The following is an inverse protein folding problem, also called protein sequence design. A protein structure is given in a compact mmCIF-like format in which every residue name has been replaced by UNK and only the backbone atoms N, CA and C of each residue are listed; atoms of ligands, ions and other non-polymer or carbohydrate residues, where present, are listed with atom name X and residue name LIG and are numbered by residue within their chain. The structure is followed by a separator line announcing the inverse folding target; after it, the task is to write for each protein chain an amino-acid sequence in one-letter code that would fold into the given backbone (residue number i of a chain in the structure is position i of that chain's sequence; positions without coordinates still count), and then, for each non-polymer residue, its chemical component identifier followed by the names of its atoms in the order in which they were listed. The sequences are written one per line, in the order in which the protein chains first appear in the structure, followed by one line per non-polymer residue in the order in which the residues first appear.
data_IF_824036173913
#
_entry.id   IF_824036173913
#
_cell.length_a   1.000
_cell.length_b   1.000
_cell.length_c   1.000
_cell.angle_alpha   90.00
_cell.angle_beta   90.00
_cell.angle_gamma   90.00
#
_symmetry.space_group_name_H-M   'P 1'
#
loop_
_entity.id
_entity.type
_entity.pdbx_description
1 polymer ?
#
# COMPACT_ATOMS: atom_id res chain seq x y z
N UNK A 1 -11.42 -30.53 -11.89
CA UNK A 1 -12.56 -29.26 -10.85
C UNK A 1 -13.70 -28.42 -11.79
N UNK A 2 -14.57 -28.54 -10.99
CA UNK A 2 -15.23 -27.84 -11.61
C UNK A 2 -14.90 -26.30 -10.51
N UNK A 3 -15.22 -25.57 -11.72
CA UNK A 3 -14.89 -23.74 -11.19
C UNK A 3 -16.36 -23.75 -10.32
N UNK A 4 -15.66 -23.00 -9.07
CA UNK A 4 -17.23 -22.80 -8.01
C UNK A 4 -16.89 -21.56 -8.64
N UNK A 5 -18.20 -20.44 -8.12
CA UNK A 5 -18.52 -19.46 -8.40
C UNK A 5 -17.32 -18.20 -7.34
N UNK A 6 -17.52 -18.92 -6.21
CA UNK A 6 -16.07 -18.46 -5.10
C UNK A 6 -14.86 -18.70 -5.98
N UNK A 7 -14.37 -19.37 -6.35
CA UNK A 7 -13.07 -19.70 -7.45
C UNK A 7 -12.93 -18.69 -8.59
N UNK A 8 -14.09 -18.47 -9.07
CA UNK A 8 -13.96 -17.76 -10.05
C UNK A 8 -13.91 -16.01 -9.82
N UNK A 9 -14.65 -16.00 -8.60
CA UNK A 9 -14.39 -14.08 -8.21
C UNK A 9 -13.36 -14.34 -7.51
N UNK A 10 -12.67 -15.33 -6.63
CA UNK A 10 -11.22 -15.29 -6.21
C UNK A 10 -9.76 -14.74 -7.14
N UNK A 11 -10.42 -15.54 -8.31
CA UNK A 11 -9.40 -15.38 -8.81
C UNK A 11 -9.34 -14.19 -9.75
N UNK A 12 -10.45 -13.97 -10.21
CA UNK A 12 -10.90 -12.43 -11.28
C UNK A 12 -10.35 -11.08 -9.95
N UNK A 13 -10.48 -11.30 -8.66
CA UNK A 13 -9.89 -10.37 -7.86
C UNK A 13 -7.97 -9.92 -8.14
N UNK A 14 -7.43 -11.70 -7.77
CA UNK A 14 -6.28 -11.86 -8.26
C UNK A 14 -5.79 -10.99 -9.66
N UNK A 15 -6.53 -11.20 -10.64
CA UNK A 15 -6.01 -10.67 -12.02
C UNK A 15 -6.48 -8.99 -11.71
N UNK A 16 -7.39 -8.37 -11.00
CA UNK A 16 -7.61 -7.28 -10.99
C UNK A 16 -6.32 -6.57 -9.78
N UNK A 17 -6.11 -7.50 -8.79
CA UNK A 17 -5.42 -6.47 -8.06
C UNK A 17 -3.52 -6.45 -8.53
N UNK A 18 -3.41 -7.43 -9.64
CA UNK A 18 -1.97 -7.94 -10.28
C UNK A 18 -1.88 -6.64 -11.36
N UNK A 19 -3.42 -6.50 -11.93
CA UNK A 19 -2.98 -5.09 -12.97
C UNK A 19 -3.08 -3.95 -12.30
N UNK A 20 -4.11 -3.62 -11.15
CA UNK A 20 -4.15 -2.61 -10.63
C UNK A 20 -2.63 -1.73 -9.80
N UNK A 21 -2.56 -2.79 -9.19
CA UNK A 21 -1.11 -2.25 -8.68
C UNK A 21 0.30 -2.46 -9.48
N UNK A 22 0.21 -3.12 -10.26
CA UNK A 22 1.23 -3.55 -11.52
C UNK A 22 1.79 -2.03 -12.07
N UNK A 23 0.10 -1.63 -12.77
CA UNK A 23 0.15 0.02 -13.68
C UNK A 23 0.60 1.00 -12.52
N UNK A 24 0.04 0.27 -10.78
CA UNK A 24 0.41 1.77 -10.28
C UNK A 24 1.56 1.59 -9.72
N UNK A 25 2.40 0.82 -9.65
CA UNK A 25 4.03 0.41 -9.22
C UNK A 25 4.73 0.93 -10.07
N UNK A 26 4.06 0.68 -11.52
CA UNK A 26 4.66 1.19 -12.69
C UNK A 26 4.98 2.78 -12.88
N UNK A 27 3.54 3.56 -12.64
CA UNK A 27 3.64 4.84 -12.41
C UNK A 27 4.09 5.04 -11.72
N UNK A 28 4.28 5.02 -10.20
CA UNK A 28 5.21 5.69 -8.70
C UNK A 28 6.73 4.92 -9.29
N UNK A 29 6.80 4.07 -10.18
CA UNK A 29 8.87 3.88 -10.06
C UNK A 29 9.13 5.41 -10.91
N UNK A 30 8.34 5.00 -12.27
CA UNK A 30 8.55 6.10 -13.20
C UNK A 30 8.51 7.51 -12.81
N UNK A 31 7.47 7.46 -12.07
CA UNK A 31 6.71 9.44 -12.07
C UNK A 31 7.07 10.08 -10.52
N UNK A 32 6.79 8.76 -9.54
CA UNK A 32 6.69 9.00 -8.05
C UNK A 32 5.35 9.53 -7.72
N UNK A 33 4.36 9.24 -8.64
CA UNK A 33 3.24 10.04 -8.42
C UNK A 33 1.97 8.94 -9.22
N UNK A 34 1.12 8.46 -8.52
CA UNK A 34 0.02 7.78 -9.33
C UNK A 34 -1.70 8.55 -9.34
N UNK A 35 -1.98 8.87 -10.37
CA UNK A 35 -3.11 9.67 -10.59
C UNK A 35 -4.04 9.07 -10.13
N UNK A 36 -4.84 10.43 -9.65
CA UNK A 36 -6.48 9.91 -8.86
C UNK A 36 -7.23 9.09 -9.57
N UNK A 37 -7.53 9.63 -10.63
CA UNK A 37 -7.84 8.83 -12.10
C UNK A 37 -7.75 7.56 -12.05
N UNK A 38 -6.25 7.08 -12.15
CA UNK A 38 -5.96 5.65 -11.87
C UNK A 38 -6.78 4.65 -10.78
N UNK A 39 -7.16 5.16 -9.34
CA UNK A 39 -7.66 4.69 -8.35
C UNK A 39 -9.38 4.54 -8.34
N UNK A 40 -9.91 5.64 -9.07
CA UNK A 40 -11.14 5.76 -9.78
C UNK A 40 -11.58 4.85 -10.91
N UNK A 41 -10.08 4.38 -11.89
CA UNK A 41 -10.72 3.59 -12.68
C UNK A 41 -10.30 2.10 -12.39
N UNK A 42 -9.59 1.46 -11.25
CA UNK A 42 -9.70 0.36 -10.77
C UNK A 42 -10.37 0.30 -9.75
N UNK A 43 -10.98 1.08 -9.33
CA UNK A 43 -12.15 0.98 -8.23
C UNK A 43 -13.41 0.56 -8.37
N UNK A 44 -13.64 0.90 -10.26
CA UNK A 44 -14.89 0.33 -10.74
C UNK A 44 -15.34 -1.56 -10.73
N UNK A 45 -13.53 -2.15 -11.46
CA UNK A 45 -14.16 -3.84 -11.23
C UNK A 45 -13.90 -3.74 -9.76
N UNK A 46 -13.39 -3.62 -8.68
CA UNK A 46 -13.33 -4.05 -7.05
C UNK A 46 -14.75 -4.11 -6.66
N UNK A 47 -15.23 -2.50 -7.15
CA UNK A 47 -16.79 -2.56 -6.43
C UNK A 47 -17.80 -3.49 -7.45
N UNK A 48 -17.16 -3.53 -8.00
CA UNK A 48 -18.30 -4.64 -9.23
C UNK A 48 -18.64 -5.70 -8.79
N UNK A 49 -16.65 -6.49 -8.80
CA UNK A 49 -16.94 -8.11 -8.12
C UNK A 49 -17.20 -8.27 -7.02
N UNK A 50 -17.23 -6.77 -5.72
CA UNK A 50 -17.75 -7.38 -5.19
C UNK A 50 -19.25 -7.04 -4.35
N UNK A 51 -19.77 -6.38 -5.24
CA UNK A 51 -21.12 -6.38 -5.54
C UNK A 51 -21.82 -8.23 -5.85
N UNK A 52 -21.15 -8.83 -6.58
CA UNK A 52 -21.45 -9.64 -7.43
C UNK A 52 -21.41 -10.94 -6.12
N UNK A 53 -20.24 -10.81 -5.35
CA UNK A 53 -19.78 -11.53 -4.53
C UNK A 53 -20.98 -11.47 -3.36
N UNK A 54 -20.96 -10.67 -2.73
CA UNK A 54 -22.29 -9.97 -1.87
C UNK A 54 -23.83 -10.63 -2.84
N UNK A 55 -24.14 -10.81 -3.81
CA UNK A 55 -24.83 -11.49 -4.73
C UNK A 55 -24.95 -12.79 -4.50
N UNK A 56 -23.95 -13.47 -4.09
CA UNK A 56 -23.60 -14.75 -4.39
C UNK A 56 -24.07 -14.93 -2.89
N UNK A 57 -23.71 -14.51 -2.21
CA UNK A 57 -24.09 -15.03 -0.75
C UNK A 57 -25.20 -14.16 0.11
N UNK A 58 -26.07 -14.23 -1.17
CA UNK A 58 -27.36 -13.87 -0.57
C UNK A 58 -27.78 -12.50 0.33
N UNK A 59 -26.74 -11.37 0.08
CA UNK A 59 -27.16 -10.22 0.40
C UNK A 59 -28.61 -9.61 0.58
N UNK A 60 -28.59 -9.09 1.45
CA UNK A 60 -29.94 -7.93 1.79
C UNK A 60 -29.38 -6.35 1.21
N UNK A 61 -30.31 -5.80 1.56
CA UNK A 61 -29.97 -4.14 1.13
C UNK A 61 -29.95 -3.72 2.15
N UNK A 62 -29.58 -3.39 3.06
CA UNK A 62 -29.00 -3.16 4.75
C UNK A 62 -27.21 -3.44 4.57
N UNK A 63 -27.17 -4.86 3.69
CA UNK A 63 -25.89 -4.92 3.50
C UNK A 63 -25.32 -4.29 2.68
N UNK A 64 -25.87 -4.05 1.07
CA UNK A 64 -25.53 -3.26 0.12
C UNK A 64 -25.60 -2.35 0.67
N UNK A 65 -26.16 -1.24 1.20
CA UNK A 65 -26.07 -0.09 2.01
C UNK A 65 -24.94 0.35 3.03
N UNK A 66 -24.45 -0.89 3.53
CA UNK A 66 -23.35 -0.81 4.49
C UNK A 66 -22.38 -0.99 3.43
N UNK A 67 -22.03 -1.48 2.40
CA UNK A 67 -21.00 -1.51 1.22
C UNK A 67 -20.77 -0.95 1.03
N UNK A 68 -22.10 -0.03 0.53
CA UNK A 68 -21.77 1.20 -0.01
C UNK A 68 -21.44 2.63 0.59
N UNK A 69 -21.75 2.28 1.88
CA UNK A 69 -21.12 3.22 3.18
C UNK A 69 -19.60 2.92 3.14
N UNK A 70 -18.95 1.51 3.15
CA UNK A 70 -17.40 1.48 3.18
C UNK A 70 -16.73 2.51 1.86
N UNK A 71 -17.26 2.34 0.69
CA UNK A 71 -17.10 2.26 -0.63
C UNK A 71 -17.15 4.27 -0.30
N UNK A 72 -17.98 4.69 -0.06
CA UNK A 72 -18.09 6.00 0.32
C UNK A 72 -16.85 6.41 0.82
N UNK A 73 -16.72 6.00 2.19
CA UNK A 73 -15.62 6.33 3.10
C UNK A 73 -14.45 6.55 2.19
N UNK A 74 -14.18 5.32 1.96
CA UNK A 74 -13.01 5.23 0.71
C UNK A 74 -12.47 6.27 -0.56
N UNK A 75 -13.90 6.55 -0.97
CA UNK A 75 -14.21 7.71 -1.69
C UNK A 75 -13.72 9.08 -1.69
N UNK A 76 -13.32 9.38 -0.49
CA UNK A 76 -12.97 10.36 0.28
C UNK A 76 -11.90 10.67 -0.26
N UNK A 77 -10.78 9.87 -0.07
CA UNK A 77 -9.46 9.88 -0.45
C UNK A 77 -9.01 10.27 -2.40
N UNK A 78 -9.86 10.21 -2.92
CA UNK A 78 -9.89 10.04 -4.25
C UNK A 78 -10.63 11.98 -4.44
N UNK A 79 -11.83 11.89 -3.86
CA UNK A 79 -12.45 12.88 -4.50
C UNK A 79 -12.54 13.91 -3.48
N UNK A 80 -11.81 13.90 -2.46
CA UNK A 80 -12.28 14.80 -1.51
C UNK A 80 -13.13 14.73 -0.52
N UNK A 81 -13.88 15.28 0.69
CA UNK A 81 -14.30 15.48 1.59
C UNK A 81 -15.43 16.56 0.65
N UNK A 82 -16.57 16.09 0.49
CA UNK A 82 -18.05 16.79 0.38
C UNK A 82 -18.33 18.01 1.24
N UNK A 83 -18.67 18.93 1.29
CA UNK A 83 -19.04 20.00 2.06
C UNK A 83 -20.46 20.73 2.14
N UNK A 84 -21.16 20.68 2.96
CA UNK A 84 -22.93 21.37 3.26
C UNK A 84 -22.79 22.45 2.63
N UNK A 85 -21.40 23.32 2.14
CA UNK A 85 -21.59 24.71 2.00
C UNK A 85 -21.23 23.97 0.74
N UNK A 86 -20.59 23.92 -0.12
CA UNK A 86 -20.66 23.66 -1.66
C UNK A 86 -21.35 22.87 -2.08
N UNK A 87 -22.59 22.27 -1.51
CA UNK A 87 -23.49 21.51 -2.05
C UNK A 87 -24.93 22.82 -2.15
N UNK A 88 -25.05 23.76 -0.80
CA UNK A 88 -25.74 24.54 -0.85
C UNK A 88 -25.42 25.43 -2.22
N UNK A 89 -24.36 25.71 -2.37
CA UNK A 89 -23.94 26.68 -3.81
C UNK A 89 -24.26 25.94 -5.08
N UNK A 90 -24.70 25.04 -5.42
CA UNK A 90 -24.98 24.25 -6.65
C UNK A 90 -24.15 23.33 -6.86
N UNK A 91 -23.09 22.85 -6.63
CA UNK A 91 -22.22 21.81 -6.41
C UNK A 91 -23.34 20.17 -7.04
N UNK A 92 -23.63 20.30 -7.93
CA UNK A 92 -24.49 18.87 -8.29
C UNK A 92 -23.71 17.56 -8.06
N UNK A 93 -22.15 17.41 -7.89
CA UNK A 93 -21.50 16.21 -7.58
C UNK A 93 -21.44 16.11 -5.60
N UNK A 94 -21.26 17.41 -4.93
CA UNK A 94 -21.29 17.13 -3.80
C UNK A 94 -22.62 16.80 -3.25
N UNK A 95 -23.63 17.40 -3.69
CA UNK A 95 -24.90 16.37 -3.39
C UNK A 95 -25.20 15.41 -3.33
N UNK A 96 -24.87 14.75 -4.81
CA UNK A 96 -24.58 13.22 -4.59
C UNK A 96 -24.01 12.52 -3.76
N UNK A 97 -22.52 13.05 -3.36
CA UNK A 97 -21.82 12.72 -2.37
C UNK A 97 -22.79 12.48 -1.10
N UNK A 98 -23.27 13.25 -0.91
CA UNK A 98 -23.94 13.50 0.34
C UNK A 98 -25.13 12.89 0.78
N UNK A 99 -25.83 13.11 -0.37
CA UNK A 99 -26.68 11.46 -0.50
C UNK A 99 -26.29 10.08 -0.64
N UNK A 100 -25.27 9.45 -1.28
CA UNK A 100 -24.77 8.61 -0.97
C UNK A 100 -24.58 8.40 0.25
N UNK A 101 -23.51 9.14 1.26
CA UNK A 101 -23.44 9.14 2.59
C UNK A 101 -24.51 9.23 3.52
N UNK A 102 -25.50 9.75 3.23
CA UNK A 102 -26.96 9.60 4.21
C UNK A 102 -27.25 8.05 3.54
N UNK A 103 -27.12 7.29 2.71
CA UNK A 103 -28.24 6.37 2.42
C UNK A 103 -27.26 5.24 3.13
N UNK A 104 -25.66 5.18 2.71
CA UNK A 104 -24.99 3.91 3.41
C UNK A 104 -24.85 4.13 5.21
N UNK A 105 -25.14 5.70 5.65
CA UNK A 105 -24.95 5.68 7.17
C UNK A 105 -26.56 5.16 7.62
N UNK A 106 -27.86 5.07 7.17
CA UNK A 106 -28.81 5.00 7.29
C UNK A 106 -29.18 3.11 6.80
N UNK A 107 -28.38 2.57 5.97
CA UNK A 107 -27.92 1.12 6.01
C UNK A 107 -26.90 0.57 6.89
N UNK A 108 -25.86 1.31 7.43
CA UNK A 108 -25.17 1.14 8.60
C UNK A 108 -26.03 0.65 9.73
N UNK A 109 -26.96 2.17 10.17
CA UNK A 109 -27.71 1.89 11.32
C UNK A 109 -28.66 0.86 11.30
N UNK A 110 -29.76 0.42 10.04
CA UNK A 110 -30.28 -0.29 10.20
C UNK A 110 -29.73 -1.37 9.92
N UNK A 111 -29.11 -2.09 9.29
CA UNK A 111 -28.30 -3.41 9.57
C UNK A 111 -27.71 -3.59 11.26
N UNK A 112 -27.50 -2.90 12.00
CA UNK A 112 -26.86 -2.71 13.31
C UNK A 112 -28.11 -3.21 14.07
N UNK A 113 -29.21 -2.42 13.57
CA UNK A 113 -30.88 -2.92 14.52
C UNK A 113 -31.18 -4.06 14.30
N UNK A 114 -30.70 -4.55 12.84
CA UNK A 114 -31.48 -6.15 12.07
C UNK A 114 -30.22 -7.14 12.91
N UNK A 115 -28.93 -6.88 12.51
CA UNK A 115 -28.34 -8.15 12.86
C UNK A 115 -27.60 -7.82 14.75
N UNK A 116 -28.40 -6.99 15.30
CA UNK A 116 -28.36 -6.59 16.60
C UNK A 116 -27.03 -8.29 17.42
N UNK A 117 -28.60 -9.57 17.08
CA UNK A 117 -28.28 -10.36 17.81
C UNK A 117 -27.18 -11.00 17.20
N UNK A 118 -26.37 -11.19 16.17
CA UNK A 118 -25.25 -11.59 16.08
C UNK A 118 -24.12 -10.46 16.25
N UNK A 119 -23.07 -11.35 17.41
CA UNK A 119 -21.77 -10.45 18.25
C UNK A 119 -20.81 -10.33 16.95
N UNK A 120 -19.59 -9.71 16.92
CA UNK A 120 -18.22 -9.50 16.42
C UNK A 120 -17.55 -10.96 16.97
N UNK A 121 -17.68 -11.71 18.32
CA UNK A 121 -17.72 -12.29 18.98
C UNK A 121 -17.94 -14.04 18.09
N UNK A 122 -19.29 -13.86 17.69
CA UNK A 122 -19.89 -14.54 16.69
C UNK A 122 -19.14 -14.82 15.32
N UNK A 123 -18.71 -13.98 14.79
CA UNK A 123 -18.11 -13.93 14.02
C UNK A 123 -16.93 -14.69 13.95
N UNK A 124 -16.28 -14.00 14.68
CA UNK A 124 -14.53 -14.96 14.93
C UNK A 124 -14.91 -16.36 14.95
N UNK A 125 -15.89 -16.44 15.74
CA UNK A 125 -15.51 -18.06 16.13
C UNK A 125 -16.69 -18.94 14.71
N UNK A 126 -16.99 -18.13 14.06
CA UNK A 126 -17.54 -18.87 12.64
C UNK A 126 -19.66 -19.36 13.29
N UNK A 127 -19.82 -19.06 14.22
CA UNK A 127 -21.02 -19.17 14.98
C UNK A 127 -21.91 -18.54 14.94
N UNK A 128 -23.04 -17.96 13.66
CA UNK A 128 -24.19 -16.88 13.58
C UNK A 128 -24.77 -17.51 12.57
N UNK A 129 -26.03 -16.13 12.87
CA UNK A 129 -26.80 -15.97 11.51
C UNK A 129 -26.05 -15.74 10.32
N UNK A 130 -26.01 -16.43 9.45
CA UNK A 130 -24.81 -16.13 8.11
C UNK A 130 -24.74 -14.60 7.16
N UNK A 131 -26.10 -13.95 7.69
CA UNK A 131 -26.19 -12.63 7.07
C UNK A 131 -25.71 -11.50 8.00
N UNK A 132 -25.52 -11.88 9.33
CA UNK A 132 -25.37 -11.15 10.28
C UNK A 132 -24.05 -11.01 10.51
N UNK A 133 -23.65 -12.28 10.73
CA UNK A 133 -21.70 -12.56 10.46
C UNK A 133 -21.25 -11.74 8.49
N UNK A 134 -22.11 -11.52 7.85
CA UNK A 134 -21.79 -10.88 6.29
C UNK A 134 -21.70 -9.32 6.63
N UNK A 135 -22.41 -9.14 7.27
CA UNK A 135 -22.85 -7.92 8.00
C UNK A 135 -21.95 -6.68 8.36
N UNK A 136 -21.80 -7.65 9.74
CA UNK A 136 -20.24 -7.25 10.50
C UNK A 136 -19.27 -7.50 10.06
N UNK A 137 -18.75 -8.55 8.95
CA UNK A 137 -17.59 -8.47 8.17
C UNK A 137 -17.41 -7.31 6.96
N UNK A 138 -18.86 -7.16 6.33
CA UNK A 138 -18.59 -5.59 5.81
C UNK A 138 -18.85 -4.48 6.66
N UNK A 139 -18.91 -4.42 8.20
CA UNK A 139 -18.72 -3.34 8.55
C UNK A 139 -17.55 -3.15 9.26
N UNK A 140 -16.51 -4.11 9.41
CA UNK A 140 -15.51 -4.50 9.64
C UNK A 140 -14.25 -3.58 8.91
N UNK A 141 -14.73 -3.84 7.86
CA UNK A 141 -14.37 -3.07 6.66
C UNK A 141 -14.11 -1.59 6.88
N UNK A 142 -14.78 -1.18 7.15
CA UNK A 142 -14.93 0.78 7.65
C UNK A 142 -13.92 0.99 9.02
N UNK A 143 -13.66 -0.05 9.47
CA UNK A 143 -12.37 -0.11 10.33
C UNK A 143 -11.02 -0.25 10.05
N UNK A 144 -10.56 -0.91 9.36
CA UNK A 144 -9.64 -1.18 8.38
C UNK A 144 -9.34 0.33 7.73
N UNK A 145 -10.54 0.39 6.71
CA UNK A 145 -10.43 1.56 5.63
C UNK A 145 -10.06 3.02 6.83
N UNK A 146 -10.59 3.36 7.95
CA UNK A 146 -10.38 4.41 8.84
C UNK A 146 -8.90 4.11 9.57
N UNK A 147 -8.78 2.70 9.74
CA UNK A 147 -7.52 2.90 10.26
C UNK A 147 -5.74 3.26 9.50
N UNK A 148 -6.14 2.82 7.93
CA UNK A 148 -5.55 3.18 6.78
C UNK A 148 -5.40 4.78 6.57
N UNK A 149 -6.62 5.44 6.58
CA UNK A 149 -6.56 6.85 6.94
C UNK A 149 -5.78 7.59 7.78
N UNK A 150 -6.27 7.05 9.02
CA UNK A 150 -5.51 7.42 10.05
C UNK A 150 -4.26 7.59 9.84
N UNK A 151 -3.71 6.23 9.99
CA UNK A 151 -2.15 5.75 9.45
C UNK A 151 -1.61 7.19 8.66
N UNK A 152 -2.12 7.25 7.20
CA UNK A 152 -2.22 8.73 6.84
C UNK A 152 -1.90 9.91 7.02
N UNK A 153 -3.01 10.17 7.69
CA UNK A 153 -3.41 11.45 8.35
C UNK A 153 -2.11 11.61 9.36
N UNK A 154 -1.71 10.57 10.56
CA UNK A 154 -0.49 10.79 11.27
C UNK A 154 0.59 11.00 10.48
N UNK A 155 0.67 11.04 9.79
CA UNK A 155 2.09 10.40 8.75
C UNK A 155 2.56 9.44 9.36
N UNK A 156 2.41 8.58 9.84
CA UNK A 156 2.90 6.84 9.67
C UNK A 156 2.72 6.13 8.14
N UNK A 157 1.61 6.51 7.48
CA UNK A 157 2.16 6.16 6.00
C UNK A 157 2.50 7.16 5.43
N UNK A 158 3.25 7.96 4.62
CA UNK A 158 4.16 8.60 4.10
C UNK A 158 3.72 9.28 2.82
N UNK A 159 3.05 7.92 1.95
CA UNK A 159 2.81 8.56 0.43
C UNK A 159 0.77 8.43 0.48
N UNK A 160 0.17 9.17 -0.24
CA UNK A 160 -1.35 9.04 -0.46
C UNK A 160 -1.56 8.28 -1.46
N UNK A 161 -0.60 8.05 -1.90
CA UNK A 161 -0.57 6.74 -3.17
C UNK A 161 -0.82 5.01 -2.55
N UNK A 162 0.08 5.41 -1.07
CA UNK A 162 0.35 4.30 -0.96
C UNK A 162 -1.10 3.59 0.14
N UNK A 163 -1.48 5.07 1.24
CA UNK A 163 -3.02 4.45 1.74
C UNK A 163 -4.25 4.54 0.53
N UNK A 164 -4.29 4.95 -0.61
CA UNK A 164 -5.18 4.40 -1.89
C UNK A 164 -4.72 3.32 -2.20
N UNK A 165 -3.82 2.52 -2.23
CA UNK A 165 -3.44 1.19 -2.96
C UNK A 165 -4.47 0.14 -1.63
N UNK A 166 -3.66 0.46 -0.49
CA UNK A 166 -4.12 -0.52 0.94
C UNK A 166 -5.77 -0.06 1.00
N UNK A 167 -6.49 0.99 1.15
CA UNK A 167 -7.73 1.25 0.54
C UNK A 167 -8.76 0.48 -0.24
N UNK A 168 -8.01 0.80 -1.33
CA UNK A 168 -8.66 -0.19 -3.06
C UNK A 168 -8.09 -1.64 -2.28
N UNK A 169 -7.09 -2.35 -2.24
CA UNK A 169 -6.98 -3.58 -1.99
C UNK A 169 -7.85 -4.32 -1.01
N UNK A 170 -8.38 -3.30 0.07
CA UNK A 170 -9.29 -3.78 1.18
C UNK A 170 -10.55 -3.82 0.66
N UNK A 171 -10.96 -2.87 -0.69
CA UNK A 171 -12.03 -3.59 -1.73
C UNK A 171 -12.13 -4.23 -2.59
N UNK A 172 -10.74 -4.65 -3.16
CA UNK A 172 -10.65 -6.07 -3.75
C UNK A 172 -10.62 -6.94 -2.84
N UNK A 173 -9.76 -7.12 -1.60
CA UNK A 173 -10.44 -8.49 -0.44
C UNK A 173 -10.93 -8.28 0.53
N UNK A 174 -12.32 -7.92 0.53
CA UNK A 174 -13.09 -7.59 2.14
C UNK A 174 -12.54 -8.68 2.91
N UNK A 175 -12.44 -9.83 3.01
CA UNK A 175 -12.07 -10.64 3.53
C UNK A 175 -10.80 -11.86 3.32
N UNK A 176 -10.42 -12.46 4.46
CA UNK A 176 -9.70 -13.91 3.60
C UNK A 176 -10.61 -14.57 2.96
N UNK A 177 -11.78 -15.01 3.30
CA UNK A 177 -12.57 -15.66 2.34
C UNK A 177 -12.92 -15.53 0.96
N UNK A 178 -12.35 -14.45 0.86
CA UNK A 178 -12.56 -14.09 -0.72
C UNK A 178 -10.87 -14.07 -1.59
N UNK A 179 -9.77 -14.48 -0.88
CA UNK A 179 -8.67 -14.88 -1.60
C UNK A 179 -8.75 -16.12 -1.27
N UNK A 180 -8.57 -16.47 -3.06
CA UNK A 180 -8.13 -18.18 -3.08
C UNK A 180 -6.49 -17.98 -3.09
N UNK A 181 -6.49 -18.81 -1.79
CA UNK A 181 -5.63 -19.49 -1.16
C UNK A 181 -5.10 -20.87 -1.51
N UNK A 182 -4.55 -21.05 -2.46
CA UNK A 182 -4.33 -22.74 -3.14
C UNK A 182 -3.17 -23.18 -2.26
N UNK A 183 -2.33 -22.80 -1.59
CA UNK A 183 -1.27 -23.86 -0.58
C UNK A 183 -2.20 -24.02 1.01
N UNK A 184 -2.51 -22.91 0.99
CA UNK A 184 -3.78 -22.37 2.50
C UNK A 184 -2.66 -23.41 3.51
N UNK A 185 -1.26 -22.61 3.32
CA UNK A 185 -0.26 -22.88 4.38
C UNK A 185 -0.84 -22.44 5.51
N UNK A 186 -1.22 -21.57 5.83
CA UNK A 186 -1.89 -20.40 7.11
C UNK A 186 -2.87 -21.59 7.87
N UNK A 187 -3.53 -22.54 7.16
CA UNK A 187 -4.76 -23.84 7.66
C UNK A 187 -5.88 -23.23 8.64
N UNK A 188 -6.46 -23.71 8.91
CA UNK A 188 -7.96 -23.56 9.26
C UNK A 188 -7.99 -23.34 11.23
N UNK A 189 -7.07 -23.14 11.66
CA UNK A 189 -6.60 -22.92 12.58
C UNK A 189 -6.48 -21.50 13.48
N UNK A 190 -6.47 -20.50 12.54
CA UNK A 190 -6.07 -19.30 12.79
C UNK A 190 -7.25 -18.54 13.36
N UNK A 191 -7.32 -18.15 14.55
CA UNK A 191 -8.86 -17.92 15.09
C UNK A 191 -8.97 -16.13 14.57
N UNK A 192 -7.41 -15.97 14.12
CA UNK A 192 -6.96 -14.03 13.84
C UNK A 192 -6.25 -14.27 13.27
N UNK A 193 -7.07 -13.67 12.38
CA UNK A 193 -6.17 -13.17 10.88
C UNK A 193 -6.17 -11.66 10.62
N UNK A 194 -5.01 -10.92 10.29
CA UNK A 194 -5.29 -9.89 10.11
C UNK A 194 -5.90 -8.62 8.69
N UNK A 195 -6.58 -7.96 8.66
CA UNK A 195 -7.23 -7.61 7.23
C UNK A 195 -5.57 -7.90 6.19
N UNK A 196 -6.36 -8.15 4.86
CA UNK A 196 -5.61 -8.26 3.75
C UNK A 196 -5.16 -7.58 3.50
N UNK A 197 -5.08 -6.11 3.47
CA UNK A 197 -4.27 -5.02 3.19
C UNK A 197 -3.53 -4.44 3.85
N UNK A 198 -3.76 -5.14 5.42
CA UNK A 198 -2.19 -5.21 6.19
C UNK A 198 -1.30 -6.37 6.18
N UNK A 199 -2.12 -7.16 5.84
CA UNK A 199 -0.78 -8.69 5.78
C UNK A 199 0.03 -8.30 4.47
N UNK A 200 -0.87 -7.72 3.35
CA UNK A 200 0.05 -7.02 2.43
C UNK A 200 1.04 -6.24 2.34
N UNK A 201 1.08 -5.42 3.41
CA UNK A 201 2.04 -4.32 4.14
C UNK A 201 2.99 -5.02 4.99
N UNK A 202 2.63 -6.10 5.97
CA UNK A 202 3.51 -6.82 6.53
C UNK A 202 4.19 -7.57 5.14
N UNK A 203 3.83 -8.26 4.43
CA UNK A 203 4.95 -8.69 3.39
C UNK A 203 5.60 -7.98 2.35
N UNK A 204 5.29 -7.01 1.89
CA UNK A 204 6.26 -5.96 1.58
C UNK A 204 6.66 -4.88 2.47
N UNK A 205 6.49 -5.33 3.81
CA UNK A 205 7.53 -4.83 4.86
C UNK A 205 9.31 -5.80 4.74
N UNK A 206 8.48 -6.98 4.97
CA UNK A 206 9.42 -8.20 4.61
C UNK A 206 10.53 -8.33 3.79
N UNK A 207 9.80 -7.77 2.57
CA UNK A 207 10.52 -7.56 1.23
C UNK A 207 11.86 -6.30 0.83
N UNK A 208 11.08 -5.31 2.21
CA UNK A 208 12.54 -4.20 2.64
C UNK A 208 13.52 -5.00 3.22
N UNK A 209 13.47 -5.96 3.73
CA UNK A 209 14.90 -6.60 5.12
C UNK A 209 15.76 -7.24 3.33
N UNK A 210 15.02 -7.32 2.62
CA UNK A 210 16.17 -7.91 1.22
C UNK A 210 16.92 -6.72 0.58
N UNK A 211 16.59 -5.67 0.62
CA UNK A 211 16.95 -4.58 0.08
C UNK A 211 18.77 -4.31 0.01
N UNK A 212 19.57 -4.50 1.61
CA UNK A 212 20.81 -4.49 1.67
C UNK A 212 21.33 -5.54 1.33
N UNK A 213 20.77 -6.51 1.16
CA UNK A 213 22.04 -7.51 0.43
C UNK A 213 21.79 -7.79 -0.95
N UNK A 214 20.57 -7.24 -1.48
CA UNK A 214 20.46 -6.97 -3.09
C UNK A 214 21.18 -5.55 -3.24
N UNK A 215 21.23 -4.59 -2.87
CA UNK A 215 22.10 -3.66 -2.90
C UNK A 215 24.00 -4.10 -2.65
N UNK A 216 24.08 -5.08 -1.44
CA UNK A 216 25.28 -5.01 -1.45
C UNK A 216 25.83 -6.40 -2.70
N UNK A 217 25.28 -7.60 -3.29
CA UNK A 217 25.18 -8.15 -4.08
C UNK A 217 25.62 -7.50 -5.58
N UNK A 218 24.73 -6.30 -5.90
CA UNK A 218 24.92 -5.24 -6.89
C UNK A 218 26.24 -4.17 -6.71
N UNK A 219 26.95 -3.86 -5.69
CA UNK A 219 27.34 -3.23 -5.82
C UNK A 219 28.86 -3.97 -5.57
N UNK A 220 29.13 -4.87 -5.44
CA UNK A 220 30.02 -6.01 -5.20
C UNK A 220 30.39 -6.40 -7.01
N UNK A 221 28.91 -6.93 -7.53
CA UNK A 221 29.10 -7.33 -8.75
C UNK A 221 29.52 -5.95 -9.86
N UNK A 222 29.42 -4.67 -9.47
CA UNK A 222 29.70 -3.69 -10.05
C UNK A 222 31.15 -3.16 -9.65
N UNK A 223 32.02 -3.63 -8.90
CA UNK A 223 33.30 -3.28 -8.48
C UNK A 223 33.75 -2.10 -8.16
N UNK A 224 32.11 -1.82 -7.07
CA UNK A 224 31.75 -0.53 -6.53
C UNK A 224 32.77 -0.51 -5.11
N UNK A 225 32.67 -1.78 -4.47
CA UNK A 225 33.25 -2.29 -3.01
C UNK A 225 35.17 -1.93 -3.41
N UNK A 226 35.60 -1.44 -2.67
CA UNK A 226 37.61 -1.47 -3.27
C UNK A 226 38.16 -1.50 -1.71
N UNK A 227 37.01 -1.31 -0.36
CA UNK A 227 37.85 -0.72 0.94
C UNK A 227 36.49 -1.36 1.88
N UNK A 228 37.20 -1.74 3.21
CA UNK A 228 36.29 -2.61 4.44
C UNK A 228 35.15 -0.81 4.52
N UNK A 229 35.87 0.32 4.28
CA UNK A 229 34.68 1.36 4.57
C UNK A 229 33.73 1.54 3.42
N UNK A 230 34.29 0.59 2.27
CA UNK A 230 32.25 0.92 1.16
C UNK A 230 31.53 -0.07 1.66
N UNK A 231 31.84 -1.72 2.75
CA UNK A 231 31.11 -2.39 2.78
C UNK A 231 30.07 -1.77 3.29
N UNK A 232 30.15 -0.49 4.39
CA UNK A 232 29.16 -0.14 5.37
C UNK A 232 28.01 1.00 4.10
N UNK A 233 28.69 0.80 3.01
CA UNK A 233 27.41 2.61 2.40
C UNK A 233 26.88 1.34 1.00
N UNK A 234 27.97 -0.01 0.78
CA UNK A 234 26.99 -0.75 -0.32
C UNK A 234 26.30 -1.53 0.72
N UNK A 235 26.11 -1.57 1.99
CA UNK A 235 24.78 -2.27 2.55
C UNK A 235 23.40 -1.39 2.09
N UNK A 236 23.62 0.13 2.11
CA UNK A 236 22.25 0.84 1.77
C UNK A 236 22.41 2.07 0.68
N UNK A 237 23.28 1.82 0.02
CA UNK A 237 23.14 2.70 -1.22
C UNK A 237 24.54 1.90 -2.55
N UNK A 238 24.28 2.95 -3.41
CA UNK A 238 24.83 2.56 -4.49
C UNK A 238 25.98 3.40 -5.10
N UNK A 239 26.70 3.42 -5.91
CA UNK A 239 27.54 4.37 -7.08
C UNK A 239 27.21 4.78 -8.13
N UNK A 240 26.64 6.02 -8.49
CA UNK A 240 26.36 6.04 -9.98
C UNK A 240 27.62 7.51 -10.35
N UNK A 241 27.89 7.75 -11.79
CA UNK A 241 28.69 8.85 -12.29
C UNK A 241 27.57 9.64 -11.66
N UNK A 242 28.33 10.95 -11.67
CA UNK A 242 28.24 12.19 -11.29
C UNK A 242 27.21 12.98 -12.32
N UNK A 243 27.31 12.55 -13.74
CA UNK A 243 26.32 13.00 -14.69
C UNK A 243 25.05 12.08 -14.55
N UNK A 244 25.08 11.30 -13.86
CA UNK A 244 23.37 10.77 -13.87
C UNK A 244 22.25 10.66 -12.96
N UNK A 245 22.78 11.44 -11.95
CA UNK A 245 22.67 12.02 -10.89
C UNK A 245 21.12 12.93 -10.63
N UNK A 246 21.55 13.76 -11.38
CA UNK A 246 20.16 14.71 -11.98
C UNK A 246 18.86 13.66 -12.59
N UNK A 247 19.19 12.84 -13.41
CA UNK A 247 17.97 12.00 -14.27
C UNK A 247 17.80 10.70 -13.51
N UNK A 248 18.13 10.94 -11.93
CA UNK A 248 17.21 9.57 -11.21
C UNK A 248 16.91 9.95 -10.34
N UNK A 249 16.08 9.38 -9.16
CA UNK A 249 15.36 9.67 -8.33
C UNK A 249 16.06 8.96 -7.12
N UNK A 250 17.45 9.76 -6.58
CA UNK A 250 18.11 9.03 -5.49
C UNK A 250 18.73 10.43 -4.59
N UNK A 251 18.79 10.34 -3.48
CA UNK A 251 19.56 11.03 -2.71
C UNK A 251 21.05 10.80 -2.48
N UNK A 252 22.03 12.37 -2.71
CA UNK A 252 22.88 12.48 -2.80
C UNK A 252 23.87 11.86 -1.07
N UNK A 253 24.78 11.05 -1.40
CA UNK A 253 24.79 11.18 0.28
C UNK A 253 27.11 11.39 0.34
N UNK A 254 27.25 11.67 -0.97
CA UNK A 254 29.07 12.42 -1.22
C UNK A 254 28.69 13.68 -1.18
N UNK A 255 29.24 14.55 0.07
CA UNK A 255 29.27 15.85 -0.04
C UNK A 255 30.96 16.00 0.44
N UNK A 256 31.54 17.77 0.39
CA UNK A 256 32.33 18.04 0.31
C UNK A 256 32.28 18.56 1.63
N UNK A 257 34.18 18.68 2.26
CA UNK A 257 34.27 19.56 3.69
C UNK A 257 35.45 19.95 3.79
N UNK A 258 35.82 21.42 3.97
CA UNK A 258 36.67 21.90 3.73
C UNK A 258 37.50 21.28 5.58
N UNK A 259 38.61 20.69 5.22
CA UNK A 259 39.40 20.02 6.49
C UNK A 259 40.69 21.41 6.95
N UNK A 260 40.46 21.38 8.36
CA UNK A 260 41.01 22.42 9.12
C UNK A 260 42.65 22.75 9.05
N UNK A 261 42.95 22.14 7.80
CA UNK A 261 44.10 22.06 6.46
C UNK A 261 43.97 23.01 5.76
N UNK A 262 43.20 23.37 5.49
CA UNK A 262 42.42 23.56 3.75
C UNK A 262 42.32 23.22 2.97
N UNK A 263 42.06 21.41 2.75
CA UNK A 263 42.26 20.84 1.90
C UNK A 263 40.93 20.10 1.92
N UNK A 264 40.10 20.25 0.71
CA UNK A 264 39.00 20.35 0.65
C UNK A 264 38.63 18.35 0.32
N UNK A 265 38.06 17.63 0.66
CA UNK A 265 37.65 16.73 0.82
C UNK A 265 36.06 15.75 0.84
N UNK A 266 36.00 14.91 -0.53
CA UNK A 266 34.98 14.33 -0.24
C UNK A 266 34.85 13.37 0.37
N UNK A 267 33.78 13.61 1.11
CA UNK A 267 33.28 12.58 2.75
C UNK A 267 31.67 12.11 2.59
N UNK A 268 31.52 10.88 2.79
CA UNK A 268 30.40 9.89 2.31
C UNK A 268 29.12 10.07 3.73
N UNK A 269 28.23 10.99 3.61
CA UNK A 269 27.34 10.73 4.66
C UNK A 269 26.43 9.44 4.33
N UNK A 270 26.25 8.83 5.81
CA UNK A 270 25.70 7.66 6.13
C UNK A 270 24.08 7.73 5.62
N UNK A 271 23.34 8.69 5.86
CA UNK A 271 21.83 9.10 6.00
C UNK A 271 21.78 9.57 5.06
N UNK A 272 20.63 9.55 4.29
CA UNK A 272 19.87 10.47 3.14
C UNK A 272 19.50 12.04 3.73
N UNK A 273 19.40 12.88 3.10
CA UNK A 273 19.13 14.09 4.02
C UNK A 273 17.73 14.37 4.41
N UNK A 274 17.16 15.20 5.23
CA UNK A 274 16.18 15.28 5.87
C UNK A 274 14.93 15.69 4.97
N UNK A 275 15.76 16.63 4.05
CA UNK A 275 14.75 17.64 3.35
C UNK A 275 15.18 17.13 2.07
N UNK A 276 14.52 17.24 1.17
CA UNK A 276 15.17 16.85 -0.49
C UNK A 276 15.40 18.02 -1.06
N UNK A 277 17.15 18.52 -1.63
CA UNK A 277 17.39 19.48 -1.81
C UNK A 277 16.58 19.79 -3.13
N UNK A 278 16.79 21.37 -3.82
CA UNK A 278 16.02 21.75 -5.46
C UNK A 278 17.20 21.42 -6.11
N UNK A 279 16.21 20.99 -7.44
CA UNK A 279 17.40 20.98 -8.20
C UNK A 279 18.51 21.53 -8.96
N UNK A 280 18.64 22.86 -8.18
CA UNK A 280 19.51 24.03 -8.31
C UNK A 280 20.84 23.73 -7.11
N UNK A 281 20.39 23.42 -6.21
CA UNK A 281 21.21 22.87 -4.56
C UNK A 281 21.67 21.88 -4.70
N UNK A 282 20.88 20.93 -5.80
CA UNK A 282 21.66 19.61 -6.15
C UNK A 282 23.08 19.86 -6.91
N UNK A 283 22.51 20.39 -8.26
CA UNK A 283 23.74 20.82 -9.23
C UNK A 283 24.88 21.69 -8.76
N UNK A 284 24.56 22.39 -7.71
CA UNK A 284 25.70 23.31 -7.05
C UNK A 284 26.83 22.17 -6.30
N UNK A 285 25.93 21.70 -5.22
CA UNK A 285 26.68 20.10 -4.63
C UNK A 285 27.37 19.54 -6.14
N UNK A 286 26.56 18.98 -6.66
CA UNK A 286 27.44 18.22 -8.10
C UNK A 286 28.70 18.81 -8.53
N UNK A 287 28.60 20.28 -8.84
CA UNK A 287 29.85 21.22 -9.74
C UNK A 287 30.74 21.10 -8.21
N UNK A 288 30.50 20.83 -7.44
CA UNK A 288 31.69 21.09 -5.88
C UNK A 288 32.37 20.41 -6.39
N UNK A 289 31.79 18.58 -6.45
CA UNK A 289 32.19 17.12 -6.50
C UNK A 289 33.08 17.11 -7.60
N UNK A 290 32.29 16.95 -9.08
CA UNK A 290 33.42 17.45 -10.26
C UNK A 290 34.98 18.29 -10.13
N UNK A 291 35.04 19.33 -9.12
CA UNK A 291 35.73 20.26 -9.63
C UNK A 291 36.86 19.14 -8.57
N UNK A 292 36.71 18.30 -7.67
CA UNK A 292 37.59 17.56 -7.42
C UNK A 292 37.88 16.65 -7.97
N UNK A 293 37.30 16.55 -9.19
CA UNK A 293 38.19 15.18 -9.72
C UNK A 293 37.20 13.74 -9.67
N UNK A 294 36.22 14.24 -8.90
CA UNK A 294 34.95 12.87 -8.31
C UNK A 294 34.72 12.24 -9.44
N UNK A 295 34.45 11.24 -10.11
CA UNK A 295 34.17 10.80 -11.02
C UNK A 295 32.24 9.87 -10.83
N UNK A 296 32.85 9.26 -9.61
CA UNK A 296 31.88 8.73 -9.18
C UNK A 296 30.94 8.84 -7.43
N UNK A 297 29.70 8.58 -7.27
CA UNK A 297 29.47 8.94 -5.92
C UNK A 297 28.22 8.54 -5.61
N UNK A 298 28.09 8.26 -3.86
CA UNK A 298 27.18 7.05 -3.30
C UNK A 298 25.76 8.17 -3.46
N UNK A 299 25.04 7.50 -3.84
CA UNK A 299 23.69 7.62 -3.83
C UNK A 299 22.68 6.20 -2.49
N UNK A 300 21.63 6.91 -2.33
CA UNK A 300 20.18 6.55 -2.03
C UNK A 300 19.39 6.60 -2.45
N UNK A 301 18.98 5.48 -3.27
CA UNK A 301 17.21 5.15 -4.13
C UNK A 301 16.36 5.75 -3.55
N UNK A 302 15.58 6.54 -3.98
CA UNK A 302 14.10 7.02 -3.42
C UNK A 302 13.46 6.05 -3.74
N UNK A 303 13.38 5.09 -3.32
CA UNK A 303 12.30 3.48 -3.51
C UNK A 303 10.78 3.79 -3.19
N UNK A 304 9.91 3.20 -4.26
CA UNK A 304 8.59 3.80 -3.78
C UNK A 304 7.94 2.42 -2.83
N UNK A 305 6.98 2.36 -2.15
CA UNK A 305 6.41 1.36 -1.58
C UNK A 305 5.52 0.66 -2.54
N UNK A 306 5.07 0.95 -3.27
CA UNK A 306 4.38 0.53 -4.50
C UNK A 306 5.29 -0.92 -5.42
N UNK A 307 6.56 -0.27 -5.00
CA UNK A 307 7.38 -1.34 -5.80
C UNK A 307 7.13 -2.47 -5.35
N UNK A 308 7.07 -2.49 -3.97
CA UNK A 308 7.49 -3.68 -2.68
C UNK A 308 5.74 -4.18 -3.04
N UNK A 309 5.07 -3.73 -2.72
CA UNK A 309 3.80 -4.07 -2.72
C UNK A 309 3.10 -4.92 -3.37
N UNK A 310 3.56 -4.78 -4.88
CA UNK A 310 3.26 -5.41 -6.22
C UNK A 310 3.79 -7.07 -5.83
N UNK A 311 4.81 -7.04 -5.95
CA UNK A 311 5.72 -8.59 -5.76
C UNK A 311 4.90 -9.10 -4.34
N UNK A 312 5.07 -8.31 -3.89
CA UNK A 312 4.23 -9.07 -1.96
C UNK A 312 2.99 -9.56 -2.52
N UNK A 313 2.04 -9.22 -3.51
CA UNK A 313 0.71 -9.61 -3.52
C UNK A 313 1.06 -11.32 -4.04
N UNK A 314 2.03 -11.65 -4.43
CA UNK A 314 2.24 -13.20 -5.02
C UNK A 314 2.45 -14.15 -3.48
N UNK A 315 3.47 -13.61 -2.35
CA UNK A 315 2.51 -14.72 -1.21
C UNK A 315 1.78 -14.46 -0.31
N UNK A 316 1.25 -12.87 -0.58
CA UNK A 316 0.08 -13.19 -0.04
C UNK A 316 -1.22 -13.80 -0.82
N UNK A 317 -1.36 -13.97 -2.18
CA UNK A 317 -2.33 -14.97 -2.55
C UNK A 317 -1.76 -16.43 -2.38
N UNK A 318 -0.50 -16.62 -2.29
CA UNK A 318 -0.23 -18.26 -2.28
C UNK A 318 -0.31 -18.70 -1.12
N UNK A 319 0.54 -18.10 0.07
CA UNK A 319 0.65 -18.48 1.15
C UNK A 319 -0.26 -17.94 2.61
N UNK A 320 -1.17 -16.59 1.83
CA UNK A 320 -1.84 -16.55 3.10
C UNK A 320 -1.57 -14.93 4.23
N UNK A 321 -1.47 -14.70 5.24
CA UNK A 321 -1.28 -13.77 6.07
C UNK A 321 0.17 -14.44 6.83
N UNK A 322 1.36 -13.51 6.73
CA UNK A 322 2.65 -13.91 7.47
C UNK A 322 2.56 -14.08 8.46
N UNK A 323 1.32 -13.34 9.52
CA UNK A 323 1.53 -13.81 10.86
C UNK A 323 1.14 -14.42 11.18
N UNK A 324 0.02 -15.15 10.65
CA UNK A 324 -0.51 -16.83 11.03
C UNK A 324 0.57 -17.69 10.67
N UNK A 325 1.25 -17.65 9.32
CA UNK A 325 2.32 -18.04 9.44
C UNK A 325 4.18 -18.17 10.48
N UNK A 326 3.63 -17.02 10.40
CA UNK A 326 4.70 -16.92 11.71
C UNK A 326 4.23 -18.08 13.15
N UNK A 327 2.99 -17.49 13.64
CA UNK A 327 2.38 -18.00 14.77
C UNK A 327 2.82 -19.62 14.79
N UNK A 328 2.54 -20.36 13.90
CA UNK A 328 2.49 -21.08 13.24
C UNK A 328 4.00 -22.18 13.15
N UNK A 329 4.51 -21.38 12.78
CA UNK A 329 6.19 -21.32 13.32
C UNK A 329 7.09 -21.78 13.97
N UNK A 330 6.44 -20.69 14.88
CA UNK A 330 6.50 -20.44 17.03
C UNK A 330 5.79 -21.44 17.65
N UNK A 331 5.02 -21.78 17.65
CA UNK A 331 3.82 -22.39 18.56
C UNK A 331 3.64 -24.03 17.85
#
# INVERSE_FOLDING_TARGET
MEATNEAILGWTRVGVLLLGMGWAAWMDHRERRVPNEHWIVWAKPAVFIWALDLMVQGADLTIYLTAAAVVAYASVSVFGRPTLADARKGLGMDRVFLLWYAAGAAGVVAGAVRYQATTPVDVLLDNGDPLGMLWWRTAALFLVIFFIDMAWRLRLLHGGADAKALMWVSLVFPTWASVPLPFDVAGEGTVVALPVSISLLIWGGLAFLLIPFIMLGMNIGRGDVRALSDLRMAWHASMLNVNEVMGRHVWLLTDTIEMPSGEVRAVHATRAPRNTPSDEELETKLASIEELGVDRVWVSHKMPLLVFLFPAVLPLVLLGDPTALLLRWIG
#
